data_IF_054793050895
#
_entry.id   IF_054793050895
#
_cell.length_a   1.000
_cell.length_b   1.000
_cell.length_c   1.000
_cell.angle_alpha   90.00
_cell.angle_beta   90.00
_cell.angle_gamma   90.00
#
_symmetry.space_group_name_H-M   'P 1'
#
loop_
_entity.id
_entity.type
_entity.pdbx_description
1 polymer ?
#
# COMPACT_ATOMS: atom_id res chain seq x y z
N UNK A 1 -8.68 33.78 -25.44
CA UNK A 1 -9.37 32.37 -25.45
C UNK A 1 -7.99 31.86 -24.59
N UNK A 2 -8.68 31.27 -23.34
CA UNK A 2 -7.81 31.02 -22.15
C UNK A 2 -7.64 29.40 -21.87
N UNK A 3 -6.81 28.65 -22.48
CA UNK A 3 -6.58 27.10 -22.47
C UNK A 3 -6.59 26.59 -20.79
N UNK A 4 -7.43 26.48 -20.35
CA UNK A 4 -7.54 25.58 -19.11
C UNK A 4 -6.84 24.29 -18.82
N UNK A 5 -5.46 24.29 -18.59
CA UNK A 5 -5.04 23.11 -18.69
C UNK A 5 -5.47 22.42 -17.06
N UNK A 6 -6.09 21.73 -17.75
CA UNK A 6 -6.57 21.03 -16.46
C UNK A 6 -5.57 19.75 -16.08
N UNK A 7 -4.45 20.08 -15.30
CA UNK A 7 -4.02 19.13 -14.73
C UNK A 7 -4.20 18.06 -14.18
N UNK A 8 -4.58 16.99 -14.42
CA UNK A 8 -4.66 15.71 -13.98
C UNK A 8 -3.95 15.18 -13.47
N UNK A 9 -4.03 15.40 -11.82
CA UNK A 9 -3.78 14.67 -10.91
C UNK A 9 -3.65 12.85 -11.59
N UNK A 10 -2.62 12.71 -11.45
CA UNK A 10 -2.59 11.35 -11.79
C UNK A 10 -2.97 10.90 -10.26
N UNK A 11 -4.26 9.55 -10.61
CA UNK A 11 -4.92 9.03 -9.34
C UNK A 11 -3.74 8.53 -8.50
N UNK A 12 -3.67 8.37 -7.30
CA UNK A 12 -2.83 8.21 -6.34
C UNK A 12 -2.92 6.43 -6.26
N UNK A 13 -1.46 6.02 -6.54
CA UNK A 13 -1.33 4.58 -6.82
C UNK A 13 -1.46 4.04 -5.33
N UNK A 14 -1.09 2.71 -5.36
CA UNK A 14 -1.16 2.28 -4.05
C UNK A 14 0.33 1.96 -3.69
N UNK A 15 0.24 2.55 -2.11
CA UNK A 15 1.86 2.79 -1.19
C UNK A 15 2.00 1.58 -0.35
N UNK A 16 3.19 0.98 -0.11
CA UNK A 16 3.35 0.01 1.13
C UNK A 16 4.03 0.69 1.82
N UNK A 17 3.30 1.28 3.01
CA UNK A 17 3.85 2.23 3.80
C UNK A 17 4.62 1.12 5.38
N UNK A 18 5.96 1.39 5.23
CA UNK A 18 7.15 1.07 6.28
C UNK A 18 7.00 1.81 7.36
N UNK A 19 6.22 1.56 8.47
CA UNK A 19 6.37 2.34 9.62
C UNK A 19 7.74 1.18 10.86
N UNK A 20 8.92 2.67 11.00
CA UNK A 20 9.83 2.17 11.03
C UNK A 20 10.38 3.06 12.55
N UNK A 21 11.80 2.73 12.95
CA UNK A 21 12.36 3.31 14.16
C UNK A 21 13.85 3.73 13.92
N UNK A 22 14.29 4.12 14.94
CA UNK A 22 15.86 4.18 15.13
C UNK A 22 16.07 2.68 16.11
N UNK A 23 17.62 2.05 15.76
CA UNK A 23 17.56 0.83 16.54
C UNK A 23 16.89 -0.38 16.71
N UNK A 24 15.87 -0.38 15.01
CA UNK A 24 14.98 -1.14 14.55
C UNK A 24 15.98 -2.57 14.12
N UNK A 25 16.26 -3.16 14.52
CA UNK A 25 17.26 -4.55 14.01
C UNK A 25 16.81 -5.46 12.07
N UNK A 26 15.54 -5.21 12.62
CA UNK A 26 14.65 -5.94 11.38
C UNK A 26 13.94 -5.00 10.53
N UNK A 27 14.18 -3.90 11.13
CA UNK A 27 14.10 -2.66 9.61
C UNK A 27 15.78 -2.48 9.34
N UNK A 28 16.41 -2.68 9.80
CA UNK A 28 17.84 -2.33 9.27
C UNK A 28 18.12 -3.83 8.38
N UNK A 29 17.66 -5.17 8.81
CA UNK A 29 17.82 -6.44 7.73
C UNK A 29 16.78 -6.42 6.58
N UNK A 30 15.55 -5.69 6.45
CA UNK A 30 14.84 -5.16 5.16
C UNK A 30 15.18 -3.95 4.78
N UNK A 31 16.15 -3.22 5.11
CA UNK A 31 16.89 -2.20 4.53
C UNK A 31 18.57 -2.61 3.66
N UNK A 32 18.83 -3.81 4.11
CA UNK A 32 19.63 -4.40 3.52
C UNK A 32 19.32 -5.53 2.48
N UNK A 33 18.39 -6.41 2.79
CA UNK A 33 17.99 -7.42 1.93
C UNK A 33 17.15 -6.80 0.25
N UNK A 34 16.03 -5.91 1.24
CA UNK A 34 14.63 -5.72 0.03
C UNK A 34 15.10 -4.36 -0.24
N UNK A 35 15.41 -3.34 0.26
CA UNK A 35 15.14 -2.00 0.11
C UNK A 35 16.05 -1.41 -1.09
N UNK A 36 17.18 -2.17 -1.30
CA UNK A 36 17.73 -1.92 -2.72
C UNK A 36 17.28 -2.44 -4.14
N UNK A 37 16.67 -3.16 -3.92
CA UNK A 37 15.63 -4.07 -5.02
C UNK A 37 14.67 -3.38 -5.33
N UNK A 38 13.62 -3.27 -4.36
CA UNK A 38 12.40 -2.80 -4.15
C UNK A 38 11.58 -2.38 -5.25
N UNK A 39 12.42 -1.27 -5.41
CA UNK A 39 11.71 -0.19 -6.44
C UNK A 39 12.10 -0.44 -8.23
N UNK A 40 13.06 -1.44 -8.23
CA UNK A 40 13.17 -2.71 -9.44
C UNK A 40 12.35 -3.41 -9.79
N UNK A 41 11.32 -3.97 -8.99
CA UNK A 41 10.77 -5.03 -9.14
C UNK A 41 9.21 -4.60 -9.42
N UNK A 42 8.51 -5.40 -10.01
CA UNK A 42 7.02 -5.01 -10.48
C UNK A 42 6.14 -4.57 -9.18
N UNK A 43 5.91 -5.30 -7.87
CA UNK A 43 5.57 -4.89 -6.62
C UNK A 43 6.29 -3.41 -6.62
N UNK A 44 7.31 -3.12 -6.69
CA UNK A 44 7.98 -1.31 -6.09
C UNK A 44 7.23 -0.87 -6.88
N UNK A 45 6.73 -1.13 -7.96
CA UNK A 45 6.61 -0.16 -8.77
C UNK A 45 4.91 0.27 -9.03
N UNK A 46 4.27 -0.86 -8.29
CA UNK A 46 2.65 -1.11 -8.23
C UNK A 46 2.41 -0.39 -6.65
N UNK A 47 2.90 -0.74 -5.85
CA UNK A 47 3.26 0.18 -4.63
C UNK A 47 4.39 0.24 -3.99
N UNK A 48 5.11 1.92 -4.12
CA UNK A 48 5.89 2.30 -3.90
C UNK A 48 6.22 2.24 -2.45
N UNK A 49 7.35 2.32 -1.94
CA UNK A 49 7.74 2.27 -0.55
C UNK A 49 7.97 3.39 0.37
N UNK A 50 7.09 3.83 1.26
CA UNK A 50 6.60 5.19 1.47
C UNK A 50 7.50 5.30 3.29
N UNK A 51 8.45 5.65 3.78
CA UNK A 51 8.64 4.91 5.38
C UNK A 51 8.13 6.21 6.24
N UNK A 52 7.30 5.30 7.12
CA UNK A 52 7.43 6.45 8.64
C UNK A 52 8.28 6.11 9.84
N UNK A 53 8.92 7.22 10.45
CA UNK A 53 9.42 7.24 11.73
C UNK A 53 8.36 7.54 12.67
N UNK A 54 8.16 6.04 13.30
CA UNK A 54 7.28 6.20 14.73
C UNK A 54 7.04 6.59 15.44
N UNK A 55 8.75 7.45 15.67
CA UNK A 55 8.96 8.32 16.70
C UNK A 55 8.62 9.95 15.89
N UNK A 56 8.10 10.43 15.28
CA UNK A 56 8.13 11.87 14.46
C UNK A 56 6.11 11.97 14.16
N UNK A 57 5.44 12.84 14.17
CA UNK A 57 4.73 13.04 13.98
C UNK A 57 3.79 11.71 13.08
N UNK A 58 3.05 11.70 12.96
CA UNK A 58 2.33 10.64 11.30
C UNK A 58 1.45 11.70 10.23
N UNK A 59 2.17 11.26 9.50
CA UNK A 59 1.71 12.19 7.83
C UNK A 59 0.06 12.30 8.09
N UNK A 60 -0.62 13.06 7.87
CA UNK A 60 -2.07 13.41 8.38
C UNK A 60 -2.77 12.63 7.26
N UNK A 61 -2.50 12.29 5.82
CA UNK A 61 -2.94 11.49 5.08
C UNK A 61 -2.86 9.43 5.61
N UNK A 62 -2.28 9.41 6.28
CA UNK A 62 -2.42 8.31 7.24
C UNK A 62 -2.63 8.46 8.24
N UNK A 63 -3.58 8.88 8.61
CA UNK A 63 -4.44 8.88 10.05
C UNK A 63 -5.16 7.33 10.46
N UNK A 64 -5.70 7.05 9.10
CA UNK A 64 -6.96 6.15 9.41
C UNK A 64 -6.12 4.72 9.51
N UNK A 65 -4.97 4.55 9.29
CA UNK A 65 -3.84 3.31 9.47
C UNK A 65 -3.93 3.09 11.12
N UNK A 66 -4.10 2.00 11.98
CA UNK A 66 -4.54 1.71 12.91
C UNK A 66 -3.14 1.50 13.84
N UNK A 67 -2.38 2.18 14.65
CA UNK A 67 -1.23 2.44 14.74
C UNK A 67 -0.90 0.60 15.65
N UNK A 68 0.54 0.57 15.30
CA UNK A 68 0.95 -0.54 16.11
C UNK A 68 2.16 -0.35 16.71
N UNK A 69 2.92 -0.69 18.04
CA UNK A 69 4.33 -0.85 18.78
C UNK A 69 5.44 -1.28 17.73
N UNK A 70 5.01 -2.41 17.14
CA UNK A 70 5.87 -3.10 16.23
C UNK A 70 6.38 -2.38 15.35
N UNK A 71 7.59 -2.48 15.18
CA UNK A 71 8.55 -2.67 14.19
C UNK A 71 9.52 -3.39 13.37
N UNK A 72 9.77 -3.35 11.95
CA UNK A 72 9.02 -2.54 10.95
C UNK A 72 7.56 -2.94 11.14
N UNK A 73 6.23 -2.66 10.67
CA UNK A 73 5.62 -2.58 10.08
C UNK A 73 5.06 -2.13 8.72
N UNK A 74 4.40 -3.15 8.05
CA UNK A 74 4.20 -2.64 6.40
C UNK A 74 2.82 -2.61 6.31
N UNK A 75 2.31 -1.93 5.84
CA UNK A 75 0.70 -1.74 5.56
C UNK A 75 0.68 -1.24 4.44
N UNK A 76 -0.20 -2.30 3.08
CA UNK A 76 -0.25 -1.98 1.63
C UNK A 76 -1.82 -0.96 1.79
N UNK A 77 -1.42 0.55 1.41
CA UNK A 77 -2.64 1.03 1.41
C UNK A 77 -3.33 1.48 -0.06
N UNK A 78 -4.52 1.76 -0.34
CA UNK A 78 -4.32 2.09 -1.46
C UNK A 78 -5.98 2.98 -1.54
N UNK A 79 -5.82 4.21 -1.74
CA UNK A 79 -7.43 4.98 -2.17
C UNK A 79 -7.98 5.06 -0.96
N UNK A 80 -6.51 5.75 0.18
CA UNK A 80 -7.27 5.58 1.50
C UNK A 80 -7.62 4.60 1.99
N UNK A 81 -7.56 3.22 1.89
CA UNK A 81 -7.76 2.05 3.14
C UNK A 81 -6.73 1.39 2.84
N UNK A 82 -6.88 0.79 4.20
CA UNK A 82 -5.53 -0.29 3.99
C UNK A 82 -6.43 -1.60 3.31
N UNK A 83 -5.52 -2.47 2.75
CA UNK A 83 -5.38 -2.95 1.84
C UNK A 83 -4.96 -4.78 2.53
N UNK A 84 -3.94 -4.66 3.69
CA UNK A 84 -3.45 -5.31 4.58
C UNK A 84 -2.07 -5.01 4.92
N UNK A 85 -1.59 -6.10 6.13
CA UNK A 85 -0.53 -5.44 6.82
C UNK A 85 0.80 -7.00 7.04
N UNK A 86 1.72 -6.55 7.16
CA UNK A 86 2.95 -7.70 7.02
C UNK A 86 3.48 -7.14 8.61
N UNK A 87 3.58 -7.74 9.44
CA UNK A 87 4.13 -7.18 11.00
C UNK A 87 4.95 -8.24 10.80
N UNK A 88 6.11 -6.77 11.13
CA UNK A 88 7.77 -7.42 11.37
C UNK A 88 7.92 -8.11 9.77
N UNK A 89 9.66 -8.13 9.95
CA UNK A 89 10.42 -8.43 8.68
C UNK A 89 10.80 -10.13 9.26
N UNK A 90 10.25 -11.19 8.25
CA UNK A 90 9.72 -12.57 8.38
C UNK A 90 10.93 -13.34 7.02
N UNK A 91 12.09 -12.27 6.91
CA UNK A 91 12.72 -12.73 6.06
C UNK A 91 12.88 -12.60 4.32
N UNK A 92 13.52 -12.61 3.80
CA UNK A 92 13.58 -12.35 1.86
C UNK A 92 12.27 -12.88 1.70
N UNK A 93 12.80 -14.40 1.11
CA UNK A 93 11.35 -14.77 0.39
C UNK A 93 9.70 -14.71 0.92
N UNK A 94 9.83 -14.69 2.56
CA UNK A 94 8.31 -14.79 3.45
C UNK A 94 8.29 -13.01 3.11
N UNK A 95 8.91 -12.26 2.64
CA UNK A 95 8.10 -10.97 2.86
C UNK A 95 8.10 -11.04 1.26
N UNK A 96 8.33 -11.41 0.32
CA UNK A 96 8.33 -11.45 -0.87
C UNK A 96 6.69 -12.07 -1.13
N UNK A 97 6.81 -13.61 -0.59
CA UNK A 97 5.36 -14.21 -1.14
C UNK A 97 4.28 -13.61 -0.06
N UNK A 98 4.46 -12.50 1.40
CA UNK A 98 3.44 -12.08 1.92
C UNK A 98 2.44 -11.13 1.03
N UNK A 99 3.74 -9.98 0.79
CA UNK A 99 3.22 -8.50 -0.39
C UNK A 99 3.00 -9.49 -1.40
N UNK A 100 3.34 -10.41 -2.24
CA UNK A 100 2.40 -10.82 -3.53
C UNK A 100 0.71 -11.34 -3.18
N UNK A 101 0.86 -11.63 -1.95
CA UNK A 101 -0.84 -12.07 -1.54
C UNK A 101 -1.16 -10.82 -0.91
N UNK A 102 -0.72 -9.80 -0.51
CA UNK A 102 -1.48 -8.41 -0.35
C UNK A 102 -2.01 -7.65 -1.72
N UNK A 103 -1.07 -7.93 -2.91
CA UNK A 103 -1.00 -6.91 -3.97
C UNK A 103 -2.21 -7.53 -5.06
N UNK A 104 -2.48 -9.09 -4.69
CA UNK A 104 -3.53 -10.13 -5.04
C UNK A 104 -5.02 -9.72 -4.68
N UNK A 105 -4.75 -9.58 -3.11
CA UNK A 105 -5.92 -8.30 -2.73
C UNK A 105 -6.12 -7.05 -3.26
N UNK A 106 -5.16 -6.80 -3.07
CA UNK A 106 -5.18 -5.18 -4.20
C UNK A 106 -5.81 -5.26 -5.71
N UNK A 107 -5.54 -6.44 -6.26
CA UNK A 107 -6.31 -6.66 -7.50
C UNK A 107 -7.90 -6.85 -7.71
N UNK A 108 -7.93 -7.99 -6.23
CA UNK A 108 -9.67 -8.04 -6.37
C UNK A 108 -10.20 -6.73 -5.54
N UNK A 109 -10.18 -6.21 -4.62
CA UNK A 109 -10.79 -5.25 -4.20
C UNK A 109 -10.67 -4.04 -5.70
N UNK A 110 -9.94 -3.83 -6.62
CA UNK A 110 -10.52 -2.93 -7.47
C UNK A 110 -11.19 -3.44 -8.90
N UNK A 111 -11.23 -5.07 -8.77
CA UNK A 111 -12.41 -5.70 -9.57
C UNK A 111 -13.73 -6.16 -8.92
N UNK A 112 -13.36 -6.01 -7.44
CA UNK A 112 -14.90 -6.30 -6.65
C UNK A 112 -15.43 -4.88 -6.69
N UNK A 113 -14.99 -3.72 -6.91
CA UNK A 113 -15.30 -2.55 -6.84
C UNK A 113 -16.17 -2.39 -8.07
N UNK A 114 -15.32 -2.53 -9.45
CA UNK A 114 -15.94 -2.88 -10.31
C UNK A 114 -17.34 -3.84 -10.95
N UNK A 115 -17.34 -4.92 -9.94
CA UNK A 115 -18.18 -5.68 -10.25
C UNK A 115 -19.63 -5.13 -9.71
N UNK A 116 -19.48 -4.60 -8.56
CA UNK A 116 -20.49 -3.98 -7.50
C UNK A 116 -21.16 -2.45 -8.57
N UNK A 117 -20.02 -2.18 -8.90
CA UNK A 117 -20.51 -0.92 -10.06
C UNK A 117 -21.26 -1.84 -11.30
N UNK A 118 -21.38 -2.59 -11.99
CA UNK A 118 -21.92 -3.62 -12.72
C UNK A 118 -22.92 -4.24 -12.38
N UNK A 119 -22.85 -4.65 -11.35
CA UNK A 119 -23.88 -5.26 -10.87
C UNK A 119 -25.18 -4.61 -10.21
N UNK A 120 -24.92 -2.99 -9.91
CA UNK A 120 -25.91 -2.52 -9.63
C UNK A 120 -27.35 -2.49 -10.77
N UNK A 121 -26.22 -2.14 -11.97
CA UNK A 121 -27.81 -2.24 -12.97
C UNK A 121 -27.69 -3.62 -13.94
N UNK A 122 -27.14 -4.97 -13.57
CA UNK A 122 -28.17 -5.80 -13.82
C UNK A 122 -29.38 -6.17 -12.74
N UNK A 123 -29.68 -5.47 -11.69
CA UNK A 123 -30.60 -5.88 -10.91
C UNK A 123 -32.01 -4.87 -11.10
N UNK A 124 -31.55 -3.99 -12.03
CA UNK A 124 -32.78 -3.28 -12.69
C UNK A 124 -33.60 -3.75 -13.80
N UNK A 125 -33.84 -4.60 -13.58
CA UNK A 125 -34.90 -5.47 -14.49
C UNK A 125 -35.99 -5.48 -14.30
N UNK A 126 -36.68 -4.50 -14.70
CA UNK A 126 -38.36 -4.46 -14.65
C UNK A 126 -38.78 -5.74 -15.18
N UNK A 127 -39.27 -6.55 -13.77
CA UNK A 127 -40.10 -7.44 -14.13
C UNK A 127 -41.86 -7.25 -15.12
#
# INVERSE_FOLDING_TARGET
MTFMLSALLPARAAELVMFEQVGCVWCQAFDREIAPVYGKTEEGRRAPLRRVDIARERPADLAFIEAERLTPLFVLVDKGREIGRIRGYPGDDNFWGLLGALIKKLDQAGTAGERAGAGENSLRTPG
#
